data_IF_299506205330
#
_entry.id   IF_299506205330
#
_cell.length_a   1.000
_cell.length_b   1.000
_cell.length_c   1.000
_cell.angle_alpha   90.00
_cell.angle_beta   90.00
_cell.angle_gamma   90.00
#
_symmetry.space_group_name_H-M   'P 1'
#
loop_
_entity.id
_entity.type
_entity.pdbx_description
1 polymer ?
#
# COMPACT_ATOMS: atom_id res chain seq x y z
N UNK A 1 2.70 0.06 -25.14
CA UNK A 1 2.94 1.50 -24.37
C UNK A 1 2.01 1.10 -22.79
N UNK A 2 1.44 0.95 -22.55
CA UNK A 2 0.53 0.89 -21.04
C UNK A 2 1.26 -0.42 -20.35
N UNK A 3 1.76 -1.65 -21.12
CA UNK A 3 2.46 -2.54 -20.28
C UNK A 3 3.80 -2.34 -19.99
N UNK A 4 4.55 -1.54 -20.72
CA UNK A 4 6.40 -0.65 -20.32
C UNK A 4 6.44 0.03 -18.93
N UNK A 5 5.11 1.13 -18.88
CA UNK A 5 4.89 1.37 -17.68
C UNK A 5 4.50 1.52 -16.92
N UNK A 6 3.86 -0.47 -16.51
CA UNK A 6 3.32 -0.73 -15.40
C UNK A 6 4.93 -1.49 -14.84
N UNK A 7 5.54 -2.12 -15.34
CA UNK A 7 7.04 -2.63 -15.26
C UNK A 7 7.61 -1.72 -14.72
N UNK A 8 7.76 -0.40 -15.68
CA UNK A 8 8.75 0.41 -14.56
C UNK A 8 8.26 1.07 -13.72
N UNK A 9 7.34 1.20 -12.80
CA UNK A 9 6.48 1.46 -11.71
C UNK A 9 6.57 0.12 -10.66
N UNK A 10 6.97 -0.95 -11.23
CA UNK A 10 7.13 -2.47 -10.47
C UNK A 10 8.13 -2.04 -10.06
N UNK A 11 9.40 -2.14 -11.18
CA UNK A 11 10.73 -1.58 -10.61
C UNK A 11 11.17 -0.49 -9.61
N UNK A 12 10.30 0.25 -9.71
CA UNK A 12 10.41 1.48 -8.87
C UNK A 12 10.38 1.02 -7.65
N UNK A 13 8.94 0.62 -7.23
CA UNK A 13 8.77 -0.36 -6.03
C UNK A 13 9.77 -0.95 -5.62
N UNK A 14 10.57 -1.88 -6.36
CA UNK A 14 11.26 -2.66 -5.68
C UNK A 14 12.98 -1.77 -5.17
N UNK A 15 13.08 -0.55 -5.64
CA UNK A 15 14.13 0.29 -5.11
C UNK A 15 13.79 1.29 -4.34
N UNK A 16 12.70 0.73 -3.75
CA UNK A 16 11.98 2.03 -2.52
C UNK A 16 12.99 1.56 -1.37
N UNK A 17 12.81 2.23 -0.31
CA UNK A 17 13.86 2.02 1.32
C UNK A 17 12.94 1.33 2.54
N UNK A 18 11.83 1.98 2.19
CA UNK A 18 11.04 1.63 3.43
C UNK A 18 10.45 0.22 3.34
N UNK A 19 10.39 -0.43 4.40
CA UNK A 19 9.36 -1.57 4.62
C UNK A 19 8.30 -1.36 5.58
N UNK A 20 7.26 -2.50 4.97
CA UNK A 20 6.17 -2.26 5.61
C UNK A 20 6.08 -2.85 7.51
N UNK A 21 5.59 -2.12 8.49
CA UNK A 21 5.29 -1.88 9.75
C UNK A 21 5.36 -3.39 10.21
N UNK A 22 4.45 -4.07 9.63
CA UNK A 22 4.98 -5.67 10.01
C UNK A 22 4.59 -6.57 8.92
N UNK A 23 5.17 -7.69 9.32
CA UNK A 23 5.71 -8.35 7.61
C UNK A 23 3.64 -9.35 7.30
N UNK A 24 3.40 -9.81 6.45
CA UNK A 24 2.27 -9.94 5.92
C UNK A 24 1.47 -11.02 6.73
N UNK A 25 1.89 -12.09 6.90
CA UNK A 25 1.82 -12.91 8.16
C UNK A 25 1.54 -12.59 9.58
N UNK A 26 2.60 -11.40 9.84
CA UNK A 26 2.85 -11.27 11.33
C UNK A 26 1.22 -10.09 11.41
N UNK A 27 0.91 -9.79 10.29
CA UNK A 27 -0.41 -8.76 10.96
C UNK A 27 -1.32 -9.47 11.40
N UNK A 28 -1.83 -10.71 11.64
CA UNK A 28 -2.72 -11.70 12.22
C UNK A 28 -2.64 -11.21 13.42
N UNK A 29 -1.21 -11.66 14.05
CA UNK A 29 -1.30 -11.45 15.79
C UNK A 29 -1.30 -9.68 15.86
N UNK A 30 -0.59 -9.00 14.82
CA UNK A 30 -0.35 -7.69 15.23
C UNK A 30 -1.93 -6.60 15.59
N UNK A 31 -2.49 -7.01 15.23
CA UNK A 31 -4.24 -6.58 14.67
C UNK A 31 -5.53 -7.83 14.49
N UNK A 32 -5.43 -8.73 15.18
CA UNK A 32 -6.19 -10.00 15.13
C UNK A 32 -7.58 -9.49 14.92
N UNK A 33 -7.69 -8.28 15.60
CA UNK A 33 -9.36 -8.04 15.98
C UNK A 33 -10.03 -7.40 14.42
N UNK A 34 -8.97 -6.68 14.17
CA UNK A 34 -9.10 -5.89 12.23
C UNK A 34 -8.85 -7.13 11.35
N UNK A 35 -8.37 -7.81 11.19
CA UNK A 35 -7.64 -9.21 10.49
C UNK A 35 -9.18 -9.78 10.62
N UNK A 36 -9.69 -10.64 11.44
CA UNK A 36 -11.28 -10.95 12.26
C UNK A 36 -11.98 -9.89 11.02
N UNK A 37 -12.50 -8.71 11.03
CA UNK A 37 -13.50 -7.67 10.29
C UNK A 37 -12.73 -7.44 8.94
N UNK A 38 -11.50 -7.82 8.62
CA UNK A 38 -11.42 -7.93 7.56
C UNK A 38 -11.96 -9.03 6.33
N UNK A 39 -11.86 -10.16 7.28
CA UNK A 39 -12.19 -11.64 6.88
C UNK A 39 -13.15 -11.76 6.40
N UNK A 40 -14.56 -11.10 7.53
CA UNK A 40 -15.95 -11.23 7.12
C UNK A 40 -16.54 -10.29 7.00
N UNK A 41 -15.74 -8.89 6.91
CA UNK A 41 -16.43 -7.74 5.66
C UNK A 41 -15.47 -7.07 4.76
N UNK A 42 -15.10 -7.96 4.10
CA UNK A 42 -13.51 -7.73 2.94
C UNK A 42 -13.71 -6.31 2.24
N UNK A 43 -14.82 -6.42 1.78
CA UNK A 43 -15.48 -5.20 0.99
C UNK A 43 -15.43 -3.72 1.77
N UNK A 44 -16.04 -4.43 2.95
CA UNK A 44 -16.39 -2.70 4.04
C UNK A 44 -14.95 -2.46 4.22
N UNK A 45 -14.42 -3.30 4.49
CA UNK A 45 -12.43 -3.19 5.27
C UNK A 45 -12.09 -2.23 3.76
N UNK A 46 -12.11 -2.55 2.70
CA UNK A 46 -11.27 -1.97 1.66
C UNK A 46 -12.19 -0.60 1.25
N UNK A 47 -13.34 -0.21 1.56
CA UNK A 47 -13.82 0.52 1.19
C UNK A 47 -12.97 1.97 2.03
N UNK A 48 -13.36 1.39 3.36
CA UNK A 48 -12.89 2.40 4.99
C UNK A 48 -11.13 2.73 4.28
N UNK A 49 -10.32 1.82 4.57
CA UNK A 49 -9.30 1.84 4.15
C UNK A 49 -8.64 2.61 3.04
N UNK A 50 -9.57 2.84 1.55
CA UNK A 50 -9.18 3.49 0.85
C UNK A 50 -9.57 5.08 0.86
N UNK A 51 -10.72 5.14 1.69
CA UNK A 51 -11.14 6.60 1.78
C UNK A 51 -9.95 7.11 2.64
N UNK A 52 -9.61 6.15 3.74
CA UNK A 52 -9.18 6.60 4.38
C UNK A 52 -6.94 6.67 3.85
N UNK A 53 -7.08 6.00 3.25
CA UNK A 53 -5.92 6.24 2.42
C UNK A 53 -5.64 7.40 1.43
N UNK A 54 -6.76 7.95 0.83
CA UNK A 54 -7.22 9.29 0.30
C UNK A 54 -7.69 10.58 1.46
N UNK A 55 -7.45 10.27 2.47
CA UNK A 55 -7.44 11.35 3.69
C UNK A 55 -9.23 11.79 3.43
N UNK A 56 -9.34 11.17 3.35
CA UNK A 56 -11.28 11.04 3.04
C UNK A 56 -11.47 12.18 2.11
N UNK A 57 -10.81 12.52 1.03
CA UNK A 57 -10.83 13.49 -0.03
C UNK A 57 -10.62 12.71 -1.39
N UNK A 58 -12.11 12.36 -1.51
CA UNK A 58 -12.31 11.95 -2.48
C UNK A 58 -12.79 12.31 -4.06
N UNK A 59 -12.21 13.45 -3.90
CA UNK A 59 -11.57 13.92 -5.00
C UNK A 59 -10.35 13.36 -5.93
N UNK A 60 -9.51 12.85 -4.85
CA UNK A 60 -8.52 11.92 -5.53
C UNK A 60 -8.73 10.94 -5.58
N UNK A 61 -9.58 10.32 -5.74
CA UNK A 61 -10.32 8.91 -6.35
C UNK A 61 -10.21 8.61 -7.41
N UNK A 62 -9.60 7.64 -8.01
CA UNK A 62 -9.27 7.02 -9.33
C UNK A 62 -9.64 5.70 -9.29
N UNK A 63 -10.79 5.39 -10.09
CA UNK A 63 -10.94 3.95 -9.88
C UNK A 63 -9.89 2.88 -10.48
N UNK A 64 -9.72 1.62 -9.31
CA UNK A 64 -8.55 1.09 -9.66
C UNK A 64 -7.04 1.53 -9.29
N UNK A 65 -6.98 2.41 -9.43
CA UNK A 65 -5.54 3.58 -9.33
C UNK A 65 -5.14 4.02 -10.78
N UNK A 66 -6.06 3.92 -11.62
CA UNK A 66 -5.53 3.89 -12.91
C UNK A 66 -5.08 2.57 -13.68
N UNK A 67 -5.03 1.75 -12.99
CA UNK A 67 -4.72 0.07 -13.67
C UNK A 67 -5.37 -0.46 -14.57
N UNK A 68 -7.00 0.12 -14.60
CA UNK A 68 -7.81 -0.62 -15.38
C UNK A 68 -8.18 0.41 -16.97
N UNK A 69 -8.45 -0.07 -18.04
CA UNK A 69 -8.69 0.38 -18.85
C UNK A 69 -10.18 1.71 -18.92
N UNK A 70 -11.04 1.20 -17.93
CA UNK A 70 -11.90 2.13 -17.42
C UNK A 70 -11.96 3.11 -16.83
N UNK A 71 -10.67 3.25 -15.92
CA UNK A 71 -10.36 4.28 -15.05
C UNK A 71 -10.20 5.74 -15.83
N UNK A 72 -11.00 6.38 -14.72
CA UNK A 72 -11.06 8.01 -15.37
C UNK A 72 -12.18 8.17 -16.29
N UNK A 73 -12.94 6.77 -16.56
CA UNK A 73 -14.12 7.21 -17.72
C UNK A 73 -15.48 6.44 -17.23
N UNK A 74 -15.74 6.14 -16.34
CA UNK A 74 -16.67 5.71 -15.28
C UNK A 74 -17.43 6.89 -14.58
N UNK A 75 -17.21 8.00 -14.66
CA UNK A 75 -18.27 9.11 -14.00
C UNK A 75 -17.49 9.43 -12.59
N UNK A 76 -16.29 8.91 -12.50
CA UNK A 76 -15.65 8.69 -11.09
C UNK A 76 -15.50 10.05 -10.49
N UNK A 77 -15.22 11.55 -10.95
CA UNK A 77 -15.57 12.43 -11.00
C UNK A 77 -16.69 13.01 -9.94
N UNK A 78 -17.88 12.51 -10.71
CA UNK A 78 -19.24 13.11 -10.19
C UNK A 78 -19.72 12.38 -9.15
N UNK A 79 -19.68 11.04 -8.87
CA UNK A 79 -19.91 9.76 -7.86
C UNK A 79 -18.88 9.16 -7.43
N UNK A 80 -17.97 9.96 -6.90
CA UNK A 80 -16.67 8.52 -6.52
C UNK A 80 -17.05 7.95 -5.54
N UNK A 81 -17.86 7.94 -4.15
CA UNK A 81 -17.85 7.43 -3.40
C UNK A 81 -18.80 6.21 -4.01
N UNK A 82 -19.70 6.16 -4.96
CA UNK A 82 -20.06 5.32 -5.32
C UNK A 82 -19.73 4.23 -6.53
N UNK A 83 -18.55 4.88 -7.03
CA UNK A 83 -17.50 4.41 -8.08
C UNK A 83 -16.71 3.54 -7.05
N UNK A 84 -16.27 4.05 -6.06
CA UNK A 84 -15.84 3.06 -5.05
C UNK A 84 -16.57 1.86 -4.62
N UNK A 85 -17.88 2.13 -3.62
CA UNK A 85 -18.30 1.11 -3.64
C UNK A 85 -18.81 -0.28 -4.50
N UNK A 86 -18.79 0.39 -5.97
CA UNK A 86 -18.79 -0.56 -6.96
C UNK A 86 -17.49 -1.60 -7.37
N UNK A 87 -15.85 -0.47 -7.00
CA UNK A 87 -15.00 -1.08 -7.54
C UNK A 87 -14.73 -2.25 -6.10
N UNK A 88 -14.99 -1.86 -5.06
CA UNK A 88 -14.91 -3.03 -3.86
C UNK A 88 -16.02 -4.07 -3.97
N UNK A 89 -17.17 -4.23 -4.70
CA UNK A 89 -17.99 -4.93 -4.46
C UNK A 89 -17.27 -6.03 -5.86
N UNK A 90 -17.28 -5.08 -6.74
CA UNK A 90 -16.87 -6.37 -8.79
C UNK A 90 -15.51 -6.20 -8.76
N UNK A 91 -14.53 -5.62 -8.08
CA UNK A 91 -12.79 -5.59 -8.11
C UNK A 91 -12.46 -5.54 -6.73
N UNK A 92 -13.30 -6.30 -6.18
CA UNK A 92 -12.24 -6.63 -4.70
C UNK A 92 -10.71 -6.65 -4.45
N UNK A 93 -9.90 -7.31 -5.46
CA UNK A 93 -9.31 -7.83 -5.31
C UNK A 93 -7.87 -6.64 -5.99
N UNK A 94 -8.44 -6.35 -7.57
CA UNK A 94 -7.82 -5.15 -7.48
C UNK A 94 -8.19 -3.85 -6.39
N UNK A 95 -9.14 -3.58 -6.04
CA UNK A 95 -9.09 -3.07 -5.32
C UNK A 95 -8.26 -2.37 -3.78
N UNK A 96 -8.10 -4.07 -3.58
CA UNK A 96 -6.99 -4.27 -2.28
C UNK A 96 -5.93 -4.15 -3.08
N UNK A 97 -5.38 -4.59 -4.02
CA UNK A 97 -4.12 -4.17 -4.53
C UNK A 97 -4.00 -2.67 -4.80
N UNK A 98 -4.83 -1.94 -5.75
CA UNK A 98 -4.67 -0.48 -5.87
C UNK A 98 -4.23 0.21 -4.42
N UNK A 99 -5.07 -0.46 -3.06
CA UNK A 99 -4.95 0.26 -2.07
C UNK A 99 -3.07 0.31 -1.33
N UNK A 100 -2.76 -1.08 -2.24
CA UNK A 100 -1.58 -1.63 -1.64
C UNK A 100 -0.39 -0.32 -2.10
N UNK A 101 -0.48 -0.40 -3.98
CA UNK A 101 0.06 0.66 -3.99
C UNK A 101 0.21 1.90 -3.76
N UNK A 102 -1.37 2.49 -3.44
CA UNK A 102 -0.78 3.88 -3.01
C UNK A 102 -0.14 4.32 -2.02
N UNK A 103 -0.21 2.92 -1.06
CA UNK A 103 -0.04 3.35 0.60
C UNK A 103 1.94 3.16 0.20
N UNK A 104 2.22 2.13 -1.16
CA UNK A 104 3.94 1.93 -1.21
C UNK A 104 4.23 3.02 -2.11
N UNK A 105 3.95 3.81 -2.63
CA UNK A 105 4.18 5.27 -3.67
C UNK A 105 3.97 6.25 -2.55
N UNK A 106 3.23 6.08 -1.38
CA UNK A 106 2.81 7.62 -0.75
C UNK A 106 4.31 7.05 0.21
N UNK A 107 4.52 6.06 0.37
CA UNK A 107 5.39 5.85 1.99
C UNK A 107 6.79 5.66 1.37
N UNK A 108 7.09 5.22 0.54
CA UNK A 108 8.22 4.67 -0.47
C UNK A 108 8.54 3.26 -0.09
N UNK A 109 7.46 2.94 0.08
CA UNK A 109 7.61 1.05 0.79
C UNK A 109 8.17 0.36 -0.56
N UNK A 110 9.20 -0.57 -0.30
CA UNK A 110 9.43 -1.35 -0.70
C UNK A 110 8.47 -2.46 -0.82
N UNK A 111 8.55 -3.22 -2.26
CA UNK A 111 8.11 -4.47 -2.33
C UNK A 111 8.60 -5.73 -1.83
N UNK A 112 8.21 -6.50 -0.70
CA UNK A 112 9.22 -7.51 -0.16
C UNK A 112 8.70 -8.64 -0.68
N UNK A 113 10.03 -10.10 -1.31
CA UNK A 113 10.16 -10.63 -1.66
C UNK A 113 9.07 -11.73 -1.33
N UNK A 114 8.88 -11.73 0.10
CA UNK A 114 8.04 -12.83 1.05
C UNK A 114 6.73 -12.41 0.78
N UNK A 115 6.22 -11.16 0.79
CA UNK A 115 5.15 -10.57 0.31
C UNK A 115 4.45 -11.06 -1.06
N UNK A 116 5.39 -11.00 -1.88
CA UNK A 116 5.22 -11.58 -3.28
C UNK A 116 4.85 -12.96 -3.50
N UNK A 117 6.27 -13.56 -2.60
CA UNK A 117 5.92 -15.19 -3.04
C UNK A 117 4.36 -15.56 -2.50
N UNK A 118 3.68 -15.10 -1.28
CA UNK A 118 2.60 -15.13 -0.67
C UNK A 118 1.09 -14.95 -1.85
N UNK A 119 1.53 -13.40 -2.27
CA UNK A 119 0.57 -13.31 -3.27
C UNK A 119 0.41 -13.84 -4.36
N UNK A 120 1.64 -14.05 -4.90
CA UNK A 120 2.08 -15.07 -6.03
C UNK A 120 1.08 -16.12 -6.33
N UNK A 121 1.62 -16.66 -5.16
CA UNK A 121 0.93 -18.60 -4.50
C UNK A 121 -0.65 -18.05 -4.44
N UNK A 122 -1.58 -17.26 -4.03
CA UNK A 122 -2.50 -17.21 -4.01
C UNK A 122 -2.73 -17.05 -5.09
N UNK A 123 -2.50 -15.88 -5.90
CA UNK A 123 -3.10 -15.90 -7.54
C UNK A 123 -2.98 -16.87 -8.32
N UNK A 124 -1.69 -17.40 -7.86
CA UNK A 124 -1.21 -19.00 -8.87
C UNK A 124 -2.57 -19.83 -8.37
N UNK A 125 -2.51 -20.50 -7.22
CA UNK A 125 -3.85 -21.02 -6.89
C UNK A 125 -5.00 -20.90 -7.41
N UNK A 126 -5.33 -19.56 -7.33
CA UNK A 126 -6.80 -19.37 -7.72
C UNK A 126 -6.73 -19.66 -9.80
N UNK A 127 -5.37 -19.28 -10.27
CA UNK A 127 -5.61 -19.62 -11.68
C UNK A 127 -5.82 -21.06 -12.05
N UNK A 128 -5.07 -22.11 -10.97
CA UNK A 128 -5.05 -23.55 -11.17
C UNK A 128 -6.63 -23.90 -10.81
N UNK A 129 -6.91 -23.30 -9.60
CA UNK A 129 -8.59 -23.82 -9.57
C UNK A 129 -9.76 -23.38 -10.65
N UNK A 130 -9.29 -22.27 -11.16
CA UNK A 130 -10.17 -21.86 -12.38
C UNK A 130 -9.43 -22.68 -13.59
N UNK A 131 -8.88 -22.94 -13.88
CA UNK A 131 -8.18 -24.13 -14.79
C UNK A 131 -9.20 -25.67 -14.86
N UNK A 132 -8.82 -26.09 -13.59
CA UNK A 132 -9.59 -27.29 -12.91
C UNK A 132 -10.71 -26.98 -13.05
N UNK A 133 -11.31 -25.99 -12.96
CA UNK A 133 -13.16 -25.85 -12.78
C UNK A 133 -13.46 -26.25 -14.49
N UNK A 134 -12.40 -25.75 -14.97
CA UNK A 134 -13.04 -25.55 -16.65
C UNK A 134 -13.00 -27.06 -17.08
N UNK A 135 -11.71 -27.80 -16.88
CA UNK A 135 -11.71 -29.12 -16.76
C UNK A 135 -12.64 -30.03 -16.90
N UNK A 136 -13.16 -29.77 -14.95
CA UNK A 136 -14.14 -30.66 -14.63
C UNK A 136 -15.32 -30.61 -15.10
N UNK A 137 -15.85 -29.28 -16.22
CA UNK A 137 -16.83 -28.79 -17.12
C UNK A 137 -17.18 -29.71 -18.11
N UNK A 138 -15.80 -29.67 -18.88
CA UNK A 138 -15.34 -30.69 -19.82
C UNK A 138 -15.44 -31.83 -19.66
N UNK A 139 -14.88 -32.31 -19.26
CA UNK A 139 -15.24 -33.88 -18.55
C UNK A 139 -16.12 -34.63 -18.03
N UNK A 140 -16.84 -33.51 -17.40
CA UNK A 140 -18.00 -33.99 -16.94
C UNK A 140 -18.35 -35.39 -15.80
N UNK A 141 -16.76 -35.22 -15.50
CA UNK A 141 -16.92 -36.71 -14.28
C UNK A 141 -17.14 -36.06 -12.63
N UNK A 142 -18.13 -36.73 -12.29
CA UNK A 142 -18.35 -36.79 -10.97
C UNK A 142 -17.17 -36.30 -9.70
N UNK A 143 -16.44 -37.08 -9.79
CA UNK A 143 -15.12 -37.11 -9.17
C UNK A 143 -14.36 -35.70 -9.85
N UNK A 144 -13.89 -35.66 -10.79
CA UNK A 144 -13.63 -34.60 -10.83
C UNK A 144 -13.80 -33.19 -10.31
N UNK A 145 -15.72 -33.05 -10.62
CA UNK A 145 -16.65 -32.26 -10.78
C UNK A 145 -15.88 -32.09 -8.75
N UNK A 146 -16.23 -33.09 -7.73
CA UNK A 146 -15.88 -32.78 -6.37
C UNK A 146 -14.13 -32.54 -5.99
N UNK A 147 -13.45 -32.48 -7.14
CA UNK A 147 -11.80 -32.76 -6.65
C UNK A 147 -12.07 -31.02 -6.84
N UNK A 148 -12.21 -30.43 -8.32
CA UNK A 148 -12.57 -29.11 -8.67
C UNK A 148 -13.17 -28.13 -7.28
N UNK A 149 -14.31 -28.22 -6.67
CA UNK A 149 -15.18 -27.98 -5.89
C UNK A 149 -13.87 -27.70 -4.46
N UNK A 150 -13.33 -28.77 -4.22
CA UNK A 150 -12.63 -28.85 -2.78
C UNK A 150 -11.15 -27.75 -3.19
N UNK A 151 -10.80 -27.77 -4.51
CA UNK A 151 -9.48 -27.29 -4.81
C UNK A 151 -9.93 -25.31 -5.00
N UNK A 152 -11.22 -25.34 -5.54
CA UNK A 152 -11.90 -23.78 -5.68
C UNK A 152 -11.90 -23.42 -4.46
N UNK A 153 -12.53 -24.43 -3.15
CA UNK A 153 -12.91 -23.62 -2.02
C UNK A 153 -11.80 -23.16 -1.38
N UNK A 154 -10.33 -24.04 -1.14
CA UNK A 154 -9.08 -24.12 -0.45
C UNK A 154 -8.61 -22.74 -1.00
N UNK A 155 -8.71 -22.30 -2.54
CA UNK A 155 -8.28 -21.04 -3.24
C UNK A 155 -9.06 -19.76 -2.69
N UNK A 156 -10.43 -20.09 -2.38
CA UNK A 156 -11.08 -18.91 -2.11
C UNK A 156 -10.66 -18.48 -0.50
N UNK A 157 -10.61 -19.94 -0.12
CA UNK A 157 -10.03 -19.39 1.46
C UNK A 157 -8.62 -18.66 1.81
N UNK A 158 -7.52 -19.17 0.93
CA UNK A 158 -6.63 -18.44 0.68
C UNK A 158 -6.53 -17.29 0.17
N UNK A 159 -7.46 -16.93 -1.00
CA UNK A 159 -7.38 -15.58 -1.15
C UNK A 159 -8.12 -14.63 -0.09
N UNK A 160 -8.92 -14.95 0.96
CA UNK A 160 -9.65 -14.02 2.00
C UNK A 160 -8.77 -13.77 2.72
N UNK A 161 -8.14 -14.88 3.08
CA UNK A 161 -6.96 -14.70 4.14
C UNK A 161 -5.60 -13.75 3.84
N UNK A 162 -5.26 -14.24 2.53
CA UNK A 162 -4.32 -13.03 2.50
C UNK A 162 -4.71 -11.63 2.18
N UNK A 163 -6.13 -11.46 1.22
CA UNK A 163 -6.64 -9.90 1.56
C UNK A 163 -6.86 -9.65 2.74
N UNK A 164 -7.27 -10.20 3.78
CA UNK A 164 -7.90 -9.73 4.94
C UNK A 164 -5.98 -9.43 5.76
N UNK A 165 -5.47 -10.12 5.31
CA UNK A 165 -3.66 -9.74 5.83
C UNK A 165 -3.35 -8.58 5.14
N UNK A 166 -3.88 -8.80 4.07
CA UNK A 166 -3.29 -7.23 3.44
C UNK A 166 -3.65 -6.39 3.71
N UNK A 167 -4.92 -5.99 4.18
CA UNK A 167 -5.54 -4.96 4.34
C UNK A 167 -5.36 -4.51 5.76
N UNK A 168 -5.29 -5.71 6.75
CA UNK A 168 -4.74 -5.00 8.26
C UNK A 168 -3.41 -4.54 7.93
N UNK A 169 -2.35 -5.01 7.32
CA UNK A 169 -1.19 -4.40 6.79
C UNK A 169 -1.08 -3.00 6.59
N UNK A 170 -2.15 -2.97 5.42
CA UNK A 170 -2.46 -1.49 5.26
C UNK A 170 -2.92 -0.43 6.11
N UNK A 171 -4.12 -1.01 7.28
CA UNK A 171 -4.30 -0.17 8.02
C UNK A 171 -3.63 -0.07 9.59
N UNK A 172 -2.39 -0.78 9.53
CA UNK A 172 -1.48 -0.68 10.56
C UNK A 172 -0.51 0.62 10.25
N UNK A 173 -0.43 0.70 8.45
CA UNK A 173 0.85 1.43 7.93
C UNK A 173 -0.05 2.63 7.99
N UNK A 174 -1.46 2.80 7.59
CA UNK A 174 -1.71 4.14 8.15
C UNK A 174 -2.02 4.09 9.66
N UNK A 175 -2.14 3.62 10.45
CA UNK A 175 -2.50 3.77 11.70
C UNK A 175 -0.76 5.13 12.03
N UNK A 176 0.66 4.21 11.71
CA UNK A 176 1.62 4.50 11.75
C UNK A 176 1.77 6.04 11.40
N UNK A 177 1.77 6.20 10.16
CA UNK A 177 0.95 7.59 9.58
C UNK A 177 0.21 8.65 10.48
N UNK A 178 -0.81 8.03 10.91
CA UNK A 178 -1.85 8.88 11.90
C UNK A 178 -1.33 9.32 13.17
N UNK A 179 -0.01 8.48 13.82
CA UNK A 179 0.82 8.84 14.76
C UNK A 179 0.32 8.00 15.92
N UNK A 180 -0.56 6.67 15.99
CA UNK A 180 -0.81 5.91 16.98
C UNK A 180 0.09 5.20 17.35
N UNK A 181 1.48 4.95 16.78
CA UNK A 181 2.64 4.05 17.18
C UNK A 181 3.31 5.22 17.92
N UNK A 182 3.36 6.01 18.15
CA UNK A 182 3.88 7.65 18.74
C UNK A 182 4.22 8.35 18.03
N UNK A 183 5.05 10.15 18.37
CA UNK A 183 4.96 11.39 17.61
C UNK A 183 5.68 10.98 16.27
N UNK A 184 4.72 10.69 15.21
CA UNK A 184 5.53 10.65 14.03
C UNK A 184 5.37 12.26 13.62
N UNK A 185 6.50 12.24 12.94
CA UNK A 185 6.53 13.86 12.21
C UNK A 185 5.48 13.76 11.36
N UNK A 186 4.58 15.27 12.01
CA UNK A 186 3.38 15.36 10.74
C UNK A 186 3.66 15.51 9.40
N UNK A 187 3.19 14.20 8.20
CA UNK A 187 3.55 14.24 6.97
C UNK A 187 2.71 15.01 6.18
N UNK A 188 3.17 16.57 5.63
CA UNK A 188 2.25 17.10 5.35
C UNK A 188 1.28 16.10 3.88
N UNK A 189 0.24 16.37 3.84
CA UNK A 189 -1.01 15.34 3.07
C UNK A 189 -0.45 15.76 1.61
N UNK A 190 0.52 15.26 0.68
CA UNK A 190 0.85 15.20 -1.04
C UNK A 190 -0.59 16.12 -1.15
N UNK A 191 0.25 17.53 -2.27
CA UNK A 191 -1.03 17.84 -2.37
C UNK A 191 -2.18 17.31 -3.71
N UNK A 192 -1.59 16.22 -4.14
CA UNK A 192 -2.09 15.49 -5.09
C UNK A 192 -1.57 14.20 -5.26
N UNK A 193 -2.08 13.50 -4.63
CA UNK A 193 -2.20 11.92 -5.25
C UNK A 193 -2.15 11.72 -6.53
N UNK A 194 -1.30 12.06 -7.72
CA UNK A 194 -2.10 11.41 -9.23
C UNK A 194 -1.24 10.52 -9.29
N UNK A 195 -2.76 9.25 -9.10
CA UNK A 195 -2.70 8.11 -9.45
C UNK A 195 -2.64 8.25 -11.20
N UNK A 196 -1.66 7.75 -11.68
CA UNK A 196 -1.40 7.55 -12.92
C UNK A 196 -2.18 7.06 -14.17
N UNK A 197 -2.76 8.18 -14.50
CA UNK A 197 -3.86 6.99 -15.14
C UNK A 197 -3.15 6.51 -16.70
N UNK A 198 -3.36 5.50 -17.31
CA UNK A 198 -2.19 4.94 -18.22
C UNK A 198 -2.24 6.09 -19.78
N UNK A 199 -3.40 6.49 -19.80
CA UNK A 199 -3.76 7.86 -20.93
C UNK A 199 -3.12 9.14 -20.67
N UNK A 200 -2.72 9.65 -19.32
CA UNK A 200 -1.80 10.67 -19.15
C UNK A 200 -0.92 11.35 -19.72
N UNK A 201 -0.12 11.46 -20.42
CA UNK A 201 1.18 12.11 -20.42
C UNK A 201 1.67 12.58 -19.59
N UNK A 202 2.63 12.26 -18.63
CA UNK A 202 3.38 12.66 -17.49
C UNK A 202 3.41 14.45 -17.32
N UNK A 203 2.53 14.78 -16.50
CA UNK A 203 2.71 16.57 -16.37
C UNK A 203 3.98 16.96 -16.59
N UNK A 204 4.52 18.16 -16.77
CA UNK A 204 6.42 18.40 -16.23
C UNK A 204 6.35 18.26 -15.28
N UNK A 205 7.31 17.66 -14.77
CA UNK A 205 7.87 17.39 -13.23
C UNK A 205 7.77 18.83 -12.88
N UNK A 206 6.85 19.30 -12.11
CA UNK A 206 6.80 20.85 -11.29
C UNK A 206 7.83 20.18 -10.22
N UNK A 207 8.92 20.74 -10.47
CA UNK A 207 10.39 20.50 -9.26
C UNK A 207 9.02 20.31 -7.97
N UNK A 208 8.98 19.44 -7.44
CA UNK A 208 8.85 18.63 -5.70
C UNK A 208 10.08 18.76 -5.18
N UNK A 209 10.29 19.71 -3.89
CA UNK A 209 11.60 19.21 -3.38
C UNK A 209 11.63 17.92 -3.05
N UNK A 210 12.50 17.29 -3.05
CA UNK A 210 13.29 15.58 -2.94
C UNK A 210 12.31 15.29 -1.52
N UNK A 211 10.91 14.53 -1.73
CA UNK A 211 10.77 14.57 -0.16
C UNK A 211 11.88 13.54 0.68
N UNK A 212 11.58 13.98 2.02
CA UNK A 212 13.09 13.30 2.73
C UNK A 212 12.57 11.72 2.72
N UNK A 213 13.33 11.31 2.63
CA UNK A 213 13.61 9.52 2.50
C UNK A 213 12.82 8.84 3.72
N UNK A 214 12.14 8.47 3.62
CA UNK A 214 11.34 7.83 5.19
C UNK A 214 12.71 6.54 5.67
N UNK A 215 12.80 7.32 6.86
CA UNK A 215 14.25 6.27 7.46
C UNK A 215 15.58 6.80 7.34
N UNK A 216 15.61 8.27 7.14
CA UNK A 216 17.29 9.11 7.42
C UNK A 216 16.78 9.68 9.03
N UNK A 217 17.70 9.34 9.83
CA UNK A 217 17.72 10.43 10.76
C UNK A 217 17.69 11.86 10.36
N UNK A 218 16.81 12.31 10.88
CA UNK A 218 17.02 13.91 10.53
C UNK A 218 18.55 14.50 10.83
N UNK A 219 19.24 14.71 9.82
CA UNK A 219 20.29 15.64 10.12
C UNK A 219 20.24 16.96 10.37
N UNK A 220 20.43 17.49 10.98
CA UNK A 220 19.82 18.97 11.58
C UNK A 220 20.40 19.93 10.02
N UNK A 221 18.84 20.68 10.23
CA UNK A 221 18.74 21.85 9.30
C UNK A 221 20.29 22.99 9.37
N UNK A 222 20.86 22.96 8.14
CA UNK A 222 22.08 23.85 8.47
C UNK A 222 21.02 25.40 9.20
N UNK A 223 22.07 25.77 10.16
CA UNK A 223 21.82 26.77 10.44
C UNK A 223 21.13 27.75 9.79
N UNK A 224 19.66 28.43 9.37
CA UNK A 224 19.96 29.62 8.90
C UNK A 224 20.26 30.84 9.46
N UNK A 225 21.59 31.56 8.86
CA UNK A 225 21.58 32.83 9.61
C UNK A 225 21.04 33.24 10.01
N UNK A 226 20.59 33.61 11.68
CA UNK A 226 19.58 34.47 12.23
C UNK A 226 20.52 35.49 12.50
N UNK A 227 20.32 36.53 11.71
CA UNK A 227 20.92 38.28 12.69
C UNK A 227 20.20 37.93 13.94
N UNK A 228 21.71 38.27 14.76
CA UNK A 228 21.97 39.33 15.91
C UNK A 228 21.12 39.07 16.86
N UNK A 229 21.99 38.13 17.79
CA UNK A 229 21.43 38.10 19.26
C UNK A 229 23.04 37.99 19.74
N UNK A 230 23.38 39.20 21.03
CA UNK A 230 24.40 39.22 21.65
C UNK A 230 25.25 38.12 22.24
N UNK A 231 26.20 37.42 22.06
CA UNK A 231 26.92 36.23 22.39
C UNK A 231 26.68 36.55 24.39
N UNK A 232 25.77 34.99 24.64
CA UNK A 232 26.12 35.46 26.10
C UNK A 232 26.78 33.78 26.94
N UNK A 233 28.21 34.15 27.62
CA UNK A 233 28.62 32.88 27.91
C UNK A 233 29.10 31.73 27.19
N UNK A 234 30.88 31.58 27.43
CA UNK A 234 31.61 30.84 27.09
C UNK A 234 31.28 29.39 27.93
N UNK A 235 31.43 28.23 27.26
CA UNK A 235 31.04 27.15 28.15
C UNK A 235 32.58 26.54 29.00
N UNK A 236 32.41 25.76 30.39
CA UNK A 236 33.47 26.02 31.38
C UNK A 236 34.64 24.64 30.30
N UNK A 237 35.50 25.10 30.07
CA UNK A 237 36.78 24.46 30.04
C UNK A 237 36.93 22.94 30.47
N UNK A 238 36.93 21.84 30.20
CA UNK A 238 36.95 20.75 30.75
C UNK A 238 38.35 20.37 30.64
N UNK A 239 39.76 19.99 31.85
CA UNK A 239 40.68 19.50 31.54
C UNK A 239 40.89 18.08 30.98
N UNK A 240 42.07 17.95 30.19
CA UNK A 240 42.38 16.54 29.71
C UNK A 240 42.88 15.55 30.86
N UNK A 241 42.54 13.88 30.52
CA UNK A 241 42.57 12.92 31.03
C UNK A 241 44.01 13.05 31.13
N UNK A 242 44.66 12.79 32.82
CA UNK A 242 45.68 12.44 32.84
C UNK A 242 46.25 10.89 32.55
N UNK A 243 47.68 10.38 31.66
CA UNK A 243 47.70 9.33 32.03
C UNK A 243 48.47 8.94 33.31
N UNK A 244 48.01 7.77 33.99
CA UNK A 244 48.87 7.28 34.91
C UNK A 244 50.50 6.71 34.24
N UNK A 245 51.13 7.14 35.30
CA UNK A 245 52.44 6.49 35.29
C UNK A 245 52.89 5.23 35.97
#
# INVERSE_FOLDING_TARGET
MASQEHLDKMQLRQNYRNLWHSDLMGTIQADTPYCCFALWCAPCASYLLRKRALYDDMSRYVCCAGYMPCSGRCGESKCPEFCLCTEVFLCFGNSVASTRFLLQDQFNIQTTQCDNCIIGFMLCLQQIACIFSIVAMIVGSEEIQEASQLLSCLADMVYCTVCACMQTQHKIEMDKRDGKFGPQPVMAVPPMQQMSRIDQPFPPSVGYPPQPAYGQPYGYPPPQAQQGYPAAYPPPAYPPPGYPR
#
